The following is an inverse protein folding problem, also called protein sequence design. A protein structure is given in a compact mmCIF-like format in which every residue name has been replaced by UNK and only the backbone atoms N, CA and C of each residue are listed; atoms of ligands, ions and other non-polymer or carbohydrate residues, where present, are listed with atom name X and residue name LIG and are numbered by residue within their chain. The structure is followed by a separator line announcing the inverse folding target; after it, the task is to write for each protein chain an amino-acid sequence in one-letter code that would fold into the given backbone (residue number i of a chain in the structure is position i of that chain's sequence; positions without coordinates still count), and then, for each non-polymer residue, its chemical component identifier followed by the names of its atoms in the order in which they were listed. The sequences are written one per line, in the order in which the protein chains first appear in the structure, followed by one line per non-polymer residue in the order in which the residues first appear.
data_IF_185839324594
#
_entry.id   IF_185839324594
#
_cell.length_a   1.000
_cell.length_b   1.000
_cell.length_c   1.000
_cell.angle_alpha   90.00
_cell.angle_beta   90.00
_cell.angle_gamma   90.00
#
_symmetry.space_group_name_H-M   'P 1'
#
loop_
_entity.id
_entity.type
_entity.pdbx_description
1 polymer ?
#
# COMPACT_ATOMS: atom_id res chain seq x y z
N UNK A 1 -19.47 -32.62 32.07
CA UNK A 1 -18.90 -32.20 33.43
C UNK A 1 -17.81 -32.79 33.49
N UNK A 2 -16.61 -31.89 33.30
CA UNK A 2 -15.41 -31.20 34.37
C UNK A 2 -14.51 -31.00 33.39
N UNK A 3 -14.02 -29.95 33.53
CA UNK A 3 -12.95 -28.88 32.72
C UNK A 3 -11.77 -29.11 33.08
N UNK A 4 -10.81 -29.41 32.04
CA UNK A 4 -9.58 -29.36 31.82
C UNK A 4 -8.69 -28.06 32.16
N UNK A 5 -7.58 -28.30 32.76
CA UNK A 5 -6.58 -26.99 32.98
C UNK A 5 -5.53 -27.66 32.37
N UNK A 6 -5.38 -26.87 30.97
CA UNK A 6 -4.15 -26.42 30.42
C UNK A 6 -4.16 -24.83 29.61
N UNK A 7 -3.97 -23.86 30.43
CA UNK A 7 -3.57 -22.76 29.38
C UNK A 7 -2.86 -21.91 30.91
N UNK A 8 -1.80 -21.63 30.93
CA UNK A 8 -0.83 -20.00 31.20
C UNK A 8 0.31 -20.11 30.24
N UNK A 9 -0.33 -20.36 29.22
CA UNK A 9 0.85 -19.58 27.94
C UNK A 9 0.49 -18.36 27.90
N UNK A 10 1.08 -17.52 27.97
CA UNK A 10 1.83 -15.93 28.96
C UNK A 10 0.59 -15.40 27.81
N UNK A 11 -0.59 -15.00 28.38
CA UNK A 11 -1.44 -14.39 27.97
C UNK A 11 -1.05 -13.28 27.20
N UNK A 12 -0.19 -12.45 27.86
CA UNK A 12 0.69 -10.85 27.59
C UNK A 12 0.83 -11.35 26.08
N UNK A 13 1.90 -12.04 25.66
CA UNK A 13 2.42 -12.16 24.34
C UNK A 13 1.70 -12.68 23.52
N UNK A 14 0.69 -13.36 23.32
CA UNK A 14 -0.24 -13.85 22.23
C UNK A 14 -1.36 -12.49 22.31
N UNK A 15 -1.75 -11.61 23.63
CA UNK A 15 -1.93 -10.22 23.46
C UNK A 15 -1.71 -9.33 22.50
N UNK A 16 0.17 -9.15 22.72
CA UNK A 16 1.11 -8.63 21.73
C UNK A 16 0.64 -8.74 20.58
N UNK A 17 1.07 -9.96 20.23
CA UNK A 17 1.37 -10.61 18.69
C UNK A 17 -0.18 -10.23 17.86
N UNK A 18 -1.60 -10.45 18.43
CA UNK A 18 -2.88 -10.20 18.27
C UNK A 18 -3.10 -8.74 17.82
N UNK A 19 -2.44 -8.13 18.84
CA UNK A 19 -2.09 -6.25 18.80
C UNK A 19 -1.64 -6.26 17.59
N UNK A 20 -0.28 -6.67 17.09
CA UNK A 20 0.66 -6.20 16.44
C UNK A 20 -0.27 -6.51 15.47
N UNK A 21 -0.31 -7.96 14.81
CA UNK A 21 -1.30 -8.32 14.07
C UNK A 21 -2.60 -7.37 13.27
N UNK A 22 -3.43 -7.26 14.49
CA UNK A 22 -4.33 -6.01 14.41
C UNK A 22 -4.52 -4.92 13.87
N UNK A 23 -2.87 -4.28 14.45
CA UNK A 23 -2.29 -2.67 13.94
C UNK A 23 -1.78 -2.89 12.34
N UNK A 24 -1.07 -3.82 11.78
CA UNK A 24 -1.06 -4.29 10.79
C UNK A 24 -2.68 -4.46 9.66
N UNK A 25 -3.11 -5.30 10.08
CA UNK A 25 -4.26 -5.34 9.46
C UNK A 25 -5.25 -4.19 9.27
N UNK A 26 -4.87 -3.35 10.37
CA UNK A 26 -5.72 -1.97 10.44
C UNK A 26 -4.98 -1.31 9.72
N UNK A 27 -3.09 -0.41 9.21
CA UNK A 27 -2.46 -0.41 8.68
C UNK A 27 -2.87 -1.03 7.08
N UNK A 28 -3.43 -1.66 6.89
CA UNK A 28 -3.44 -2.41 5.57
C UNK A 28 -4.61 -2.58 4.86
N UNK A 29 -5.55 -2.50 5.69
CA UNK A 29 -6.97 -1.90 5.52
C UNK A 29 -7.18 -0.03 5.16
N UNK A 30 -6.37 0.46 5.90
CA UNK A 30 -6.44 1.46 5.18
C UNK A 30 -5.37 2.21 3.83
N UNK A 31 -5.07 1.26 3.27
CA UNK A 31 -4.23 1.25 2.29
C UNK A 31 -5.51 1.07 1.02
N UNK A 32 -6.60 0.51 1.21
CA UNK A 32 -7.01 -0.53 0.44
C UNK A 32 -8.69 0.14 0.94
N UNK A 33 -8.97 0.53 1.73
CA UNK A 33 -10.21 1.32 2.43
C UNK A 33 -11.30 0.98 1.23
N UNK A 34 -11.25 2.52 0.53
CA UNK A 34 -12.19 2.43 -0.84
C UNK A 34 -12.44 1.36 -1.55
N UNK A 35 -11.89 0.50 -2.12
CA UNK A 35 -12.14 -0.63 -2.75
C UNK A 35 -12.54 -1.84 -2.29
N UNK A 36 -11.87 -2.11 -0.99
CA UNK A 36 -12.41 -2.94 0.12
C UNK A 36 -13.91 -2.52 0.46
N UNK A 37 -13.85 -1.50 0.83
CA UNK A 37 -15.52 -1.26 1.39
C UNK A 37 -16.40 -1.09 0.26
N UNK A 38 -16.15 -0.78 -1.15
CA UNK A 38 -17.10 -0.97 -2.33
C UNK A 38 -17.27 -3.02 -2.41
N UNK A 39 -16.13 -3.83 -2.72
CA UNK A 39 -16.29 -4.46 -2.59
C UNK A 39 -17.02 -5.10 -1.63
N UNK A 40 -16.95 -5.14 -0.44
CA UNK A 40 -17.75 -6.01 0.82
C UNK A 40 -19.36 -5.79 0.85
N UNK A 41 -19.39 -4.30 0.33
CA UNK A 41 -20.65 -3.60 0.27
C UNK A 41 -21.42 -4.00 -0.86
N UNK A 42 -21.20 -4.49 -1.96
CA UNK A 42 -21.58 -5.08 -3.43
C UNK A 42 -21.50 -6.78 -3.03
N UNK A 43 -21.05 -7.40 -2.18
CA UNK A 43 -20.72 -8.53 -1.49
C UNK A 43 -22.21 -8.40 -0.45
N UNK A 44 -22.95 -7.63 -0.19
CA UNK A 44 -23.87 -7.15 1.11
C UNK A 44 -24.73 -6.50 0.32
N UNK A 45 -24.73 -5.88 -0.88
CA UNK A 45 -26.03 -5.25 -1.43
C UNK A 45 -27.27 -6.13 -2.12
N UNK A 46 -27.09 -7.97 -1.66
CA UNK A 46 -28.28 -8.99 -1.88
C UNK A 46 -29.04 -9.05 -0.66
N UNK A 47 -29.00 -7.98 0.57
CA UNK A 47 -29.22 -8.34 1.84
C UNK A 47 -30.27 -7.27 2.71
N UNK A 48 -30.02 -5.73 2.24
CA UNK A 48 -30.21 -4.59 3.20
C UNK A 48 -30.56 -3.25 1.82
N UNK A 49 -32.12 -3.38 1.71
CA UNK A 49 -32.16 -2.31 1.13
C UNK A 49 -32.15 -0.51 1.34
N UNK A 50 -31.23 0.04 1.73
CA UNK A 50 -30.84 1.64 2.67
C UNK A 50 -29.71 1.82 1.58
N UNK A 51 -29.97 2.69 1.05
CA UNK A 51 -29.22 3.82 0.34
C UNK A 51 -28.14 4.52 1.19
N UNK A 52 -27.67 3.98 1.68
CA UNK A 52 -26.44 4.79 3.04
C UNK A 52 -24.99 5.37 1.60
N UNK A 53 -24.92 6.72 1.75
CA UNK A 53 -24.16 7.15 1.21
C UNK A 53 -22.69 6.60 1.28
N UNK A 54 -21.87 6.60 -0.38
CA UNK A 54 -20.48 6.36 0.06
C UNK A 54 -19.92 7.30 0.89
N UNK A 55 -19.52 7.26 2.25
CA UNK A 55 -18.59 8.09 2.86
C UNK A 55 -16.97 7.65 2.36
N UNK A 56 -16.50 8.05 1.55
CA UNK A 56 -15.54 8.74 1.44
C UNK A 56 -14.47 9.40 2.59
N UNK A 57 -13.29 8.62 2.93
CA UNK A 57 -12.25 9.90 3.72
C UNK A 57 -11.65 10.53 2.78
N UNK A 58 -12.47 11.47 2.67
CA UNK A 58 -11.68 12.78 2.10
C UNK A 58 -10.27 13.53 2.74
N UNK A 59 -10.15 13.12 4.02
CA UNK A 59 -8.89 13.64 5.24
C UNK A 59 -7.71 12.93 4.03
N UNK A 60 -7.65 11.62 4.47
CA UNK A 60 -7.23 10.50 3.33
C UNK A 60 -6.73 10.90 2.13
N UNK A 61 -7.56 10.96 1.34
CA UNK A 61 -7.19 11.45 -0.03
C UNK A 61 -6.41 12.59 -0.10
N UNK A 62 -6.71 13.80 0.67
CA UNK A 62 -5.75 14.93 0.63
C UNK A 62 -4.36 14.82 1.12
N UNK A 63 -3.82 13.79 2.09
CA UNK A 63 -2.53 13.66 2.01
C UNK A 63 -1.84 12.86 1.77
N UNK A 64 -2.10 11.74 0.54
CA UNK A 64 -1.33 11.44 -0.44
C UNK A 64 -1.63 11.21 -1.84
N UNK A 65 -1.66 11.97 -2.56
CA UNK A 65 -2.54 12.46 -3.83
C UNK A 65 -2.36 11.52 -5.08
N UNK A 66 -1.00 10.42 -4.82
CA UNK A 66 -0.58 9.17 -5.81
C UNK A 66 -1.55 8.04 -5.48
N UNK A 67 -2.26 7.72 -4.12
CA UNK A 67 -3.35 6.64 -4.03
C UNK A 67 -4.50 7.25 -4.66
N UNK A 68 -5.04 8.44 -4.96
CA UNK A 68 -6.04 8.18 -5.38
C UNK A 68 -5.96 8.03 -6.85
N UNK A 69 -4.66 8.55 -7.25
CA UNK A 69 -4.51 7.98 -8.71
C UNK A 69 -4.47 6.26 -8.85
N UNK A 70 -4.31 5.71 -8.27
CA UNK A 70 -3.95 4.22 -7.80
C UNK A 70 -5.20 3.72 -8.01
N UNK A 71 -5.73 4.30 -6.87
CA UNK A 71 -7.41 4.00 -6.87
C UNK A 71 -8.34 4.02 -7.87
N UNK A 72 -8.09 5.33 -8.42
CA UNK A 72 -8.62 5.69 -9.93
C UNK A 72 -8.61 4.39 -10.69
N UNK A 73 -7.22 4.03 -11.12
CA UNK A 73 -7.07 2.99 -11.65
C UNK A 73 -7.55 1.10 -11.63
N UNK A 74 -7.64 1.19 -10.56
CA UNK A 74 -8.29 -0.33 -9.76
C UNK A 74 -9.81 -0.25 -9.73
N UNK A 75 -10.69 1.15 -9.70
CA UNK A 75 -11.80 1.41 -9.54
C UNK A 75 -12.01 0.99 -10.93
N UNK A 76 -11.58 1.75 -12.14
CA UNK A 76 -11.70 2.13 -13.64
C UNK A 76 -11.29 0.39 -14.21
N UNK A 77 -10.89 -0.60 -13.49
CA UNK A 77 -10.21 -1.73 -13.83
C UNK A 77 -11.44 -2.70 -13.08
N UNK A 78 -12.19 -2.24 -12.10
CA UNK A 78 -13.38 -3.08 -11.65
C UNK A 78 -14.44 -2.86 -12.66
N UNK A 79 -14.92 -1.46 -12.65
CA UNK A 79 -15.93 -1.10 -13.74
C UNK A 79 -15.69 -1.68 -15.19
N UNK A 80 -15.01 -2.26 -15.56
CA UNK A 80 -14.51 -2.87 -17.00
C UNK A 80 -14.81 -4.12 -16.57
N UNK A 81 -14.01 -5.00 -15.53
CA UNK A 81 -14.80 -6.42 -14.95
C UNK A 81 -16.13 -6.36 -14.86
N UNK A 82 -16.62 -5.60 -14.02
CA UNK A 82 -18.44 -5.31 -13.79
C UNK A 82 -18.94 -5.10 -14.75
N UNK A 83 -18.79 -4.02 -15.79
CA UNK A 83 -19.16 -4.35 -17.23
C UNK A 83 -19.52 -5.99 -18.13
N UNK A 84 -17.84 -6.23 -17.82
CA UNK A 84 -18.16 -7.62 -18.53
C UNK A 84 -18.50 -9.10 -18.29
N UNK A 85 -18.99 -8.54 -16.85
CA UNK A 85 -19.93 -9.78 -15.82
C UNK A 85 -21.35 -9.45 -16.19
N UNK A 86 -21.46 -7.82 -15.96
CA UNK A 86 -23.07 -7.80 -16.50
C UNK A 86 -23.32 -8.03 -17.55
N UNK A 87 -22.36 -7.69 -18.53
CA UNK A 87 -22.57 -8.11 -19.99
C UNK A 87 -23.23 -9.64 -19.86
N UNK A 88 -21.95 -10.29 -19.44
CA UNK A 88 -22.61 -11.96 -19.31
C UNK A 88 -23.60 -12.44 -18.94
N UNK A 89 -23.99 -11.93 -17.73
CA UNK A 89 -25.14 -11.98 -16.47
C UNK A 89 -26.26 -11.97 -17.78
N UNK A 90 -26.55 -10.79 -18.12
CA UNK A 90 -27.43 -10.89 -18.80
C UNK A 90 -27.86 -10.97 -20.21
N UNK A 91 -26.83 -11.81 -20.78
CA UNK A 91 -27.01 -12.38 -22.11
C UNK A 91 -26.63 -13.66 -21.51
N UNK A 92 -26.62 -14.28 -20.52
CA UNK A 92 -26.86 -15.72 -20.13
C UNK A 92 -28.49 -15.53 -19.63
N UNK A 93 -29.17 -14.43 -18.90
CA UNK A 93 -30.47 -14.07 -18.72
C UNK A 93 -31.57 -14.16 -19.86
N UNK A 94 -31.08 -13.47 -20.85
CA UNK A 94 -31.91 -13.48 -22.01
C UNK A 94 -32.13 -14.57 -22.96
N UNK A 95 -31.06 -15.44 -22.72
CA UNK A 95 -30.59 -16.85 -23.21
C UNK A 95 -30.85 -17.86 -22.75
N UNK A 96 -31.45 -17.99 -21.43
CA UNK A 96 -32.01 -18.68 -20.54
C UNK A 96 -33.82 -18.28 -20.95
N UNK A 97 -33.97 -17.14 -20.90
CA UNK A 97 -35.56 -17.07 -21.05
C UNK A 97 -35.78 -16.75 -22.61
N UNK A 98 -35.05 -17.06 -23.28
CA UNK A 98 -35.53 -17.21 -25.00
C UNK A 98 -35.29 -19.13 -24.83
N UNK A 99 -35.11 -19.76 -23.82
CA UNK A 99 -35.17 -21.25 -23.90
C UNK A 99 -36.42 -21.96 -23.14
N UNK A 100 -36.88 -20.63 -22.14
CA UNK A 100 -37.96 -21.26 -21.18
C UNK A 100 -39.61 -21.16 -21.86
N UNK A 101 -40.07 -21.84 -22.11
CA UNK A 101 -41.29 -21.95 -22.23
C UNK A 101 -42.08 -20.67 -21.74
N UNK A 102 -42.41 -19.82 -21.93
CA UNK A 102 -43.54 -18.96 -21.44
C UNK A 102 -45.50 -19.21 -20.96
N UNK A 103 -45.35 -19.70 -19.86
CA UNK A 103 -46.45 -20.32 -19.56
C UNK A 103 -47.78 -19.40 -20.03
N UNK A 104 -47.79 -18.26 -19.80
CA UNK A 104 -48.87 -17.47 -20.37
C UNK A 104 -48.96 -17.14 -21.86
N UNK A 105 -47.93 -16.76 -22.40
CA UNK A 105 -48.12 -16.93 -23.94
C UNK A 105 -48.53 -17.76 -24.95
N UNK A 106 -47.47 -18.89 -24.24
CA UNK A 106 -47.41 -20.02 -25.02
C UNK A 106 -46.62 -19.85 -26.26
N UNK A 107 -45.49 -18.92 -26.41
CA UNK A 107 -44.35 -18.69 -27.12
C UNK A 107 -43.43 -20.15 -26.91
N UNK A 108 -43.09 -21.04 -27.96
CA UNK A 108 -42.50 -21.96 -28.33
C UNK A 108 -41.14 -21.60 -28.60
N UNK A 109 -39.50 -21.90 -27.28
CA UNK A 109 -38.40 -21.70 -27.70
C UNK A 109 -38.08 -21.03 -29.38
N UNK A 110 -37.46 -20.36 -29.49
CA UNK A 110 -37.20 -19.25 -30.78
C UNK A 110 -36.19 -20.01 -31.39
N UNK A 111 -36.00 -21.52 -32.20
CA UNK A 111 -35.38 -22.30 -32.35
C UNK A 111 -34.74 -21.27 -33.77
N UNK A 112 -33.87 -20.53 -33.87
CA UNK A 112 -33.43 -19.39 -34.96
C UNK A 112 -32.90 -20.09 -35.97
N UNK A 113 -33.92 -20.28 -37.01
CA UNK A 113 -33.01 -21.53 -38.60
C UNK A 113 -31.77 -20.27 -38.44
N UNK A 114 -30.41 -22.01 -39.31
CA UNK A 114 -29.55 -20.56 -40.27
C UNK A 114 -29.40 -19.60 -41.15
N UNK A 115 -30.71 -19.61 -41.30
CA UNK A 115 -31.00 -18.16 -42.37
C UNK A 115 -31.32 -16.91 -41.34
N UNK A 116 -31.54 -17.36 -40.20
CA UNK A 116 -31.93 -15.97 -39.72
C UNK A 116 -30.86 -15.85 -38.51
N UNK A 117 -29.98 -16.75 -38.47
CA UNK A 117 -28.79 -16.31 -37.90
C UNK A 117 -28.16 -15.79 -38.25
N UNK A 118 -27.45 -15.96 -39.89
CA UNK A 118 -26.90 -15.50 -41.17
C UNK A 118 -27.82 -14.37 -41.11
N UNK A 119 -28.79 -13.43 -40.93
CA UNK A 119 -29.23 -12.69 -41.57
C UNK A 119 -29.05 -11.45 -40.26
N UNK A 120 -29.13 -11.97 -38.77
CA UNK A 120 -28.77 -11.40 -37.67
C UNK A 120 -27.21 -11.00 -37.73
N UNK A 121 -26.79 -11.70 -37.79
CA UNK A 121 -24.97 -11.58 -38.42
C UNK A 121 -24.79 -10.12 -39.20
N UNK A 122 -25.20 -10.57 -40.19
CA UNK A 122 -25.33 -9.59 -41.54
C UNK A 122 -25.77 -7.89 -40.80
N UNK A 123 -26.89 -7.72 -40.58
CA UNK A 123 -27.85 -7.10 -39.63
C UNK A 123 -26.05 -6.06 -38.37
N UNK A 124 -25.83 -7.21 -37.42
CA UNK A 124 -24.84 -7.25 -36.69
C UNK A 124 -23.65 -6.24 -36.94
N UNK A 125 -22.98 -6.85 -38.26
CA UNK A 125 -21.93 -6.51 -39.29
C UNK A 125 -22.19 -5.22 -39.50
N UNK A 126 -23.47 -4.59 -39.93
CA UNK A 126 -23.53 -3.35 -40.38
C UNK A 126 -24.12 -2.13 -39.64
N UNK A 127 -24.89 -2.52 -38.46
CA UNK A 127 -24.67 -1.89 -37.19
C UNK A 127 -23.08 -1.80 -36.69
N UNK A 128 -21.90 -2.49 -36.94
CA UNK A 128 -20.78 -2.22 -36.10
C UNK A 128 -19.92 -1.55 -37.15
N UNK A 129 -20.37 -1.52 -38.17
CA UNK A 129 -19.60 -0.84 -39.32
C UNK A 129 -20.13 0.64 -39.23
N UNK A 130 -21.55 0.69 -39.12
CA UNK A 130 -21.80 2.18 -38.21
C UNK A 130 -21.43 2.87 -37.52
N UNK A 131 -21.32 2.18 -36.52
CA UNK A 131 -20.53 2.37 -35.00
C UNK A 131 -18.97 3.07 -35.14
N UNK A 132 -18.33 2.02 -36.06
CA UNK A 132 -16.81 2.77 -36.31
C UNK A 132 -16.42 3.73 -37.47
N UNK A 133 -17.48 3.87 -38.05
CA UNK A 133 -17.58 4.97 -38.95
C UNK A 133 -18.07 6.34 -38.12
N UNK A 134 -19.04 6.18 -37.32
CA UNK A 134 -19.28 7.15 -36.21
C UNK A 134 -18.23 7.68 -35.44
N UNK A 135 -17.39 6.58 -34.79
CA UNK A 135 -16.37 6.74 -33.86
C UNK A 135 -14.72 7.34 -34.46
N UNK A 136 -14.55 7.40 -35.92
CA UNK A 136 -13.67 7.66 -37.02
C UNK A 136 -14.46 9.51 -36.72
N UNK A 137 -15.51 9.80 -37.21
CA UNK A 137 -15.74 10.82 -37.53
C UNK A 137 -15.93 11.96 -36.04
N UNK A 138 -16.69 11.37 -34.92
CA UNK A 138 -16.03 12.26 -33.94
C UNK A 138 -14.63 12.36 -33.10
N UNK A 139 -13.32 11.50 -33.87
CA UNK A 139 -12.44 11.61 -33.35
C UNK A 139 -11.65 12.58 -34.56
N UNK A 140 -11.66 12.87 -35.78
CA UNK A 140 -11.62 13.78 -36.88
C UNK A 140 -12.16 15.10 -36.05
N UNK A 141 -13.08 15.34 -35.72
CA UNK A 141 -13.98 16.27 -35.32
C UNK A 141 -13.14 16.65 -34.18
N UNK A 142 -12.87 15.87 -32.87
CA UNK A 142 -12.09 16.68 -31.83
C UNK A 142 -10.47 16.57 -32.16
N UNK A 143 -9.96 16.00 -33.19
CA UNK A 143 -8.67 16.70 -33.72
C UNK A 143 -8.75 18.10 -34.51
N UNK A 144 -9.64 18.38 -35.05
CA UNK A 144 -10.18 19.50 -35.68
C UNK A 144 -10.28 20.79 -34.70
N UNK A 145 -11.39 20.17 -33.79
CA UNK A 145 -11.15 21.75 -32.50
C UNK A 145 -9.69 21.64 -31.54
N UNK A 146 -9.74 20.38 -31.50
CA UNK A 146 -8.00 20.83 -30.89
C UNK A 146 -7.09 21.46 -31.47
N UNK A 147 -7.01 21.61 -33.37
CA UNK A 147 -6.24 22.00 -34.14
C UNK A 147 -6.54 23.64 -34.05
N UNK A 148 -8.00 24.04 -34.18
CA UNK A 148 -8.43 25.35 -34.09
C UNK A 148 -8.27 25.99 -32.50
N UNK A 149 -8.39 24.91 -31.53
CA UNK A 149 -7.82 25.84 -29.75
C UNK A 149 -6.35 25.81 -30.48
N UNK A 150 -5.95 25.27 -30.81
CA UNK A 150 -4.36 25.66 -30.82
C UNK A 150 -3.79 26.94 -31.62
N UNK A 151 -4.62 26.68 -32.66
CA UNK A 151 -4.42 28.15 -33.91
C UNK A 151 -4.95 29.43 -33.20
N UNK A 152 -6.26 29.39 -32.37
CA UNK A 152 -6.20 30.46 -31.82
C UNK A 152 -5.73 30.67 -30.30
N UNK A 153 -5.29 30.25 -29.87
CA UNK A 153 -4.16 30.62 -28.47
C UNK A 153 -3.13 31.80 -28.55
N UNK A 154 -2.17 31.77 -29.76
CA UNK A 154 -1.25 32.89 -30.20
C UNK A 154 -2.31 34.33 -30.51
N UNK A 155 -2.91 33.90 -31.54
CA UNK A 155 -4.04 35.62 -31.70
C UNK A 155 -4.42 35.86 -30.67
N UNK A 156 -5.03 35.05 -30.12
CA UNK A 156 -5.86 35.99 -28.59
C UNK A 156 -4.71 36.39 -27.38
N UNK A 157 -3.63 35.97 -27.50
CA UNK A 157 -2.86 36.34 -26.40
C UNK A 157 -1.76 37.41 -27.00
N UNK A 158 -1.81 37.74 -28.43
CA UNK A 158 -1.44 38.98 -28.60
C UNK A 158 -2.58 39.91 -28.92
N UNK A 159 -3.86 39.05 -28.74
CA UNK A 159 -4.84 40.82 -28.74
C UNK A 159 -4.91 41.59 -27.16
N UNK A 160 -4.75 40.25 -26.55
CA UNK A 160 -4.79 40.47 -24.90
C UNK A 160 -4.13 41.29 -24.35
N UNK A 161 -2.28 41.14 -25.15
CA UNK A 161 -1.31 42.28 -24.87
C UNK A 161 -1.81 42.67 -25.10
N UNK A 162 -2.35 43.27 -26.66
CA UNK A 162 -2.38 45.40 -26.98
C UNK A 162 -3.52 45.77 -26.34
N UNK A 163 -4.33 44.93 -25.76
CA UNK A 163 -5.44 45.50 -24.74
C UNK A 163 -4.54 46.19 -23.68
N UNK A 164 -4.04 44.94 -22.83
CA UNK A 164 -3.55 45.68 -21.90
C UNK A 164 -2.38 47.08 -21.84
N UNK A 165 -1.47 46.82 -23.40
CA UNK A 165 -0.85 48.19 -23.71
C UNK A 165 -1.62 49.15 -23.77
N UNK A 166 -2.68 48.85 -24.49
CA UNK A 166 -3.63 50.11 -24.65
C UNK A 166 -4.29 50.32 -23.45
N UNK A 167 -4.60 50.01 -22.80
CA UNK A 167 -5.06 49.98 -21.40
C UNK A 167 -4.20 50.83 -20.05
N UNK A 168 -2.29 50.45 -20.42
CA UNK A 168 -1.51 51.34 -19.94
C UNK A 168 -1.22 52.60 -20.24
N UNK A 169 -1.18 52.58 -21.73
CA UNK A 169 -1.20 53.80 -22.48
C UNK A 169 -2.28 55.00 -21.95
N UNK A 170 -3.39 54.37 -22.03
CA UNK A 170 -4.49 55.26 -22.13
C UNK A 170 -4.17 55.65 -20.44
N UNK A 171 -4.11 54.88 -18.93
CA UNK A 171 -3.63 55.22 -17.74
C UNK A 171 -2.59 56.59 -18.16
N UNK A 172 -1.44 56.57 -18.66
CA UNK A 172 -0.34 57.21 -18.64
C UNK A 172 -1.14 58.53 -19.62
N UNK A 173 -1.44 58.65 -20.36
CA UNK A 173 -2.08 59.32 -20.81
C UNK A 173 -3.70 60.25 -19.62
N UNK A 174 -4.06 59.90 -19.59
CA UNK A 174 -4.59 60.34 -18.04
C UNK A 174 -4.00 61.10 -17.34
N UNK A 175 -2.94 60.18 -16.68
CA UNK A 175 -1.70 60.86 -15.74
C UNK A 175 -1.16 61.98 -16.19
N UNK A 176 -0.57 61.94 -17.74
CA UNK A 176 0.15 63.60 -17.87
C UNK A 176 -1.11 64.46 -18.31
N UNK A 177 -2.76 63.92 -18.90
CA UNK A 177 -3.81 65.24 -18.67
C UNK A 177 -3.55 65.86 -17.48
N UNK A 178 -3.65 65.00 -16.23
CA UNK A 178 -3.99 65.23 -15.44
C UNK A 178 -2.80 66.48 -14.64
N UNK A 179 -1.76 65.68 -14.74
CA UNK A 179 -0.21 66.94 -14.73
C UNK A 179 -0.46 68.47 -15.36
N UNK A 180 -0.75 68.03 -16.56
CA UNK A 180 -1.04 69.11 -17.42
C UNK A 180 -1.75 69.97 -17.20
N UNK A 181 -2.79 69.57 -16.48
CA UNK A 181 -4.13 70.20 -15.46
C UNK A 181 -3.40 71.05 -14.55
N UNK A 182 -2.66 70.36 -13.83
CA UNK A 182 -2.09 70.81 -12.39
C UNK A 182 -1.08 71.95 -12.97
N UNK A 183 -0.41 71.62 -14.00
CA UNK A 183 1.14 72.75 -14.19
C UNK A 183 0.24 73.94 -14.89
N UNK A 184 -1.09 74.19 -15.76
CA UNK A 184 -2.07 75.07 -16.24
C UNK A 184 -2.84 75.85 -14.82
N UNK A 185 -3.04 75.30 -13.83
CA UNK A 185 -3.59 75.64 -12.76
C UNK A 185 -2.45 76.51 -11.38
N UNK A 186 -1.22 76.10 -11.76
CA UNK A 186 0.06 76.31 -10.83
C UNK A 186 0.39 77.49 -11.92
N UNK A 187 0.63 77.56 -13.32
CA UNK A 187 0.95 78.47 -14.42
C UNK A 187 0.40 80.38 -13.67
N UNK A 188 -0.33 79.86 -12.95
CA UNK A 188 -1.43 81.40 -12.49
C UNK A 188 -1.31 81.34 -10.87
N UNK A 189 -0.51 80.97 -10.40
CA UNK A 189 -0.54 80.62 -8.87
C UNK A 189 0.53 81.01 -8.35
N UNK A 190 1.68 80.10 -8.73
CA UNK A 190 2.95 79.89 -8.18
C UNK A 190 3.60 81.11 -8.88
N UNK A 191 4.17 82.30 -8.25
CA UNK A 191 5.25 83.30 -9.15
C UNK A 191 6.85 82.29 -8.45
N UNK A 192 7.73 83.04 -8.99
CA UNK A 192 9.04 82.58 -8.61
C UNK A 192 8.74 82.28 -7.16
N UNK A 193 9.45 80.87 -7.22
CA UNK A 193 9.74 80.94 -5.47
C UNK A 193 10.46 81.47 -4.99
N UNK A 194 10.17 82.23 -3.61
CA UNK A 194 11.15 82.87 -2.58
C UNK A 194 12.29 81.70 -2.00
N UNK A 195 13.38 82.14 -1.76
CA UNK A 195 14.58 81.78 -1.04
C UNK A 195 14.48 81.36 -0.11
N UNK A 196 13.44 81.11 1.03
CA UNK A 196 12.95 80.86 2.44
C UNK A 196 12.41 79.56 1.60
N UNK A 197 11.11 79.77 0.59
CA UNK A 197 10.32 78.65 0.21
C UNK A 197 11.22 77.70 -0.53
N UNK A 198 12.53 77.78 -0.94
CA UNK A 198 13.17 76.73 -1.72
C UNK A 198 14.31 75.98 -0.83
N UNK A 199 14.89 76.90 0.23
CA UNK A 199 15.21 76.12 1.52
C UNK A 199 14.31 75.51 2.32
N UNK A 200 12.72 75.76 2.04
CA UNK A 200 11.96 74.70 2.91
C UNK A 200 11.31 73.74 2.47
N UNK A 201 11.56 73.75 0.93
CA UNK A 201 11.35 72.47 0.17
C UNK A 201 12.68 71.47 -0.27
N UNK A 202 13.32 72.66 0.06
CA UNK A 202 14.86 71.12 0.13
C UNK A 202 14.95 70.57 1.61
N UNK A 203 14.73 71.33 2.60
CA UNK A 203 14.69 70.42 3.70
C UNK A 203 13.51 69.62 3.74
N UNK A 204 12.59 69.98 3.43
CA UNK A 204 11.44 68.72 2.84
C UNK A 204 11.91 67.28 2.03
N UNK A 205 12.49 67.55 0.94
CA UNK A 205 13.05 66.53 0.01
C UNK A 205 14.14 66.32 1.13
N UNK A 206 14.93 66.47 1.86
CA UNK A 206 15.83 66.15 2.43
C UNK A 206 15.55 64.98 2.90
N UNK A 207 14.57 65.17 4.43
CA UNK A 207 13.17 64.16 5.37
C UNK A 207 12.87 63.34 4.38
N UNK A 208 12.25 63.31 3.11
CA UNK A 208 11.49 62.19 2.63
C UNK A 208 13.05 61.24 1.84
N UNK A 209 13.89 61.96 1.43
CA UNK A 209 14.72 61.07 1.15
C UNK A 209 15.92 60.22 2.30
N UNK A 210 15.76 60.97 3.46
CA UNK A 210 16.40 60.26 4.18
C UNK A 210 15.16 59.06 4.91
N UNK A 211 13.70 59.23 4.48
CA UNK A 211 13.03 57.81 4.64
C UNK A 211 12.88 57.34 3.87
N UNK A 212 13.23 57.49 2.72
CA UNK A 212 13.20 56.50 1.30
C UNK A 212 14.46 55.71 1.43
N UNK A 213 15.68 56.19 2.01
CA UNK A 213 16.77 55.37 2.09
C UNK A 213 16.40 54.30 3.47
N UNK A 214 16.05 55.05 4.23
CA UNK A 214 15.66 53.92 5.37
C UNK A 214 14.24 52.86 5.32
N UNK A 215 13.74 52.99 4.20
CA UNK A 215 13.00 52.35 3.71
C UNK A 215 13.20 51.32 3.19
N UNK A 216 14.84 51.73 1.79
CA UNK A 216 15.12 50.81 0.97
C UNK A 216 16.36 49.79 2.09
N UNK A 217 16.84 50.71 2.73
CA UNK A 217 17.72 49.86 4.08
C UNK A 217 16.76 48.41 4.53
N UNK A 218 15.70 48.96 4.86
CA UNK A 218 14.34 47.86 6.15
C UNK A 218 14.41 47.10 4.84
N UNK A 219 14.02 47.10 3.36
CA UNK A 219 13.62 46.19 2.41
C UNK A 219 14.23 45.15 2.04
N UNK A 220 15.74 45.95 2.00
CA UNK A 220 16.89 45.03 1.50
C UNK A 220 17.45 44.29 3.07
N UNK A 221 17.22 44.86 3.84
CA UNK A 221 17.27 43.51 5.50
C UNK A 221 16.43 42.82 5.25
N UNK A 222 15.12 42.87 5.03
CA UNK A 222 13.93 42.04 5.00
C UNK A 222 14.45 40.56 3.86
N UNK A 223 14.57 41.29 2.69
CA UNK A 223 14.91 40.36 0.83
C UNK A 223 16.68 39.43 1.54
N UNK A 224 17.34 40.25 2.26
CA UNK A 224 18.70 39.39 2.45
C UNK A 224 18.09 38.56 4.03
N UNK A 225 17.32 37.99 4.89
CA UNK A 225 16.60 37.78 5.58
C UNK A 225 16.03 36.66 4.98
N UNK A 226 14.91 36.81 3.90
CA UNK A 226 14.00 35.87 2.95
C UNK A 226 15.00 34.67 2.42
N UNK A 227 15.98 35.56 1.77
CA UNK A 227 17.05 35.02 1.27
C UNK A 227 17.75 33.64 1.90
N UNK A 228 18.04 34.32 3.26
CA UNK A 228 19.06 33.13 3.79
C UNK A 228 17.58 32.23 4.57
N UNK A 229 16.37 32.66 4.93
CA UNK A 229 15.64 31.76 4.91
C UNK A 229 15.46 30.51 3.60
N UNK A 230 15.57 31.26 2.69
CA UNK A 230 15.33 29.99 1.22
C UNK A 230 16.62 29.35 1.32
N UNK A 231 17.95 30.15 1.33
CA UNK A 231 18.98 28.74 0.88
C UNK A 231 18.51 27.78 2.46
N UNK A 232 17.97 28.08 3.80
CA UNK A 232 17.99 26.73 4.63
C UNK A 232 16.84 26.22 4.40
N UNK A 233 16.06 26.87 3.83
CA UNK A 233 14.85 25.68 3.07
C UNK A 233 15.44 24.63 2.16
N UNK A 234 16.20 25.18 1.45
CA UNK A 234 17.34 24.40 -0.19
C UNK A 234 17.56 23.41 0.97
N UNK A 235 18.65 23.49 2.29
CA UNK A 235 19.58 22.25 2.24
C UNK A 235 18.47 21.63 3.37
N UNK A 236 17.42 21.81 4.17
CA UNK A 236 16.45 20.82 4.80
C UNK A 236 15.96 19.85 3.52
N UNK A 237 15.53 20.51 2.38
CA UNK A 237 15.07 20.00 1.11
C UNK A 237 16.11 18.97 0.70
N UNK A 238 17.22 19.32 0.28
CA UNK A 238 18.37 18.17 0.15
C UNK A 238 18.83 17.22 0.75
N UNK A 239 18.16 17.22 2.50
CA UNK A 239 18.82 16.35 3.35
C UNK A 239 17.74 15.42 3.46
N UNK A 240 16.27 15.97 2.95
CA UNK A 240 15.06 14.98 3.36
C UNK A 240 15.19 14.35 1.88
N UNK A 241 15.12 14.89 0.26
CA UNK A 241 15.76 14.13 -0.67
C UNK A 241 16.37 12.79 -0.61
N UNK A 242 17.89 13.11 0.43
CA UNK A 242 18.32 12.29 0.63
C UNK A 242 18.22 11.02 1.21
N UNK A 243 17.70 11.44 2.47
CA UNK A 243 16.52 10.48 3.54
C UNK A 243 15.54 9.62 2.63
N UNK A 244 14.61 10.42 1.76
CA UNK A 244 13.79 9.60 1.37
C UNK A 244 14.58 8.91 0.30
N UNK A 245 15.32 9.13 -0.28
CA UNK A 245 15.98 7.90 -1.59
C UNK A 245 16.40 7.18 -0.63
N UNK A 246 17.43 6.75 -0.01
CA UNK A 246 17.71 6.07 1.26
C UNK A 246 16.78 5.08 1.93
N UNK A 247 15.35 5.74 2.15
CA UNK A 247 14.52 5.35 2.88
C UNK A 247 13.72 4.25 1.72
N UNK A 248 13.41 4.94 0.37
CA UNK A 248 13.34 4.72 -1.26
C UNK A 248 13.95 3.21 -1.40
N UNK A 249 15.37 2.83 -1.29
CA UNK A 249 16.13 1.98 -1.24
C UNK A 249 15.59 1.29 -0.57
N UNK A 250 16.04 0.92 0.91
CA UNK A 250 15.38 0.16 2.08
C UNK A 250 14.11 -0.36 1.25
N UNK A 251 13.15 0.32 0.89
CA UNK A 251 11.71 -0.12 0.75
C UNK A 251 11.57 -1.22 -0.26
N UNK A 252 12.68 -0.51 -1.50
CA UNK A 252 12.65 -1.63 -2.73
C UNK A 252 13.46 -2.65 -2.30
N UNK A 253 14.20 -2.22 -1.88
CA UNK A 253 15.17 -3.87 -1.36
C UNK A 253 14.25 -5.01 -0.51
N UNK A 254 13.04 -4.52 0.42
CA UNK A 254 12.40 -5.20 0.96
C UNK A 254 11.23 -5.88 0.06
N UNK A 255 10.58 -4.94 -0.85
CA UNK A 255 10.04 -5.08 -2.09
C UNK A 255 10.99 -6.62 -2.87
N UNK A 256 11.97 -6.30 -3.40
CA UNK A 256 12.87 -7.47 -3.94
C UNK A 256 13.09 -8.51 -3.13
N UNK A 257 13.35 -8.35 -2.24
CA UNK A 257 12.95 -9.56 -1.04
C UNK A 257 11.93 -10.38 -1.13
N UNK A 258 10.77 -9.80 -1.18
CA UNK A 258 9.82 -10.65 -1.52
C UNK A 258 9.45 -11.03 -3.11
N UNK A 259 10.59 -11.50 -3.60
CA UNK A 259 10.02 -11.92 -4.71
C UNK A 259 9.03 -11.33 -5.74
N UNK A 260 9.60 -11.77 -7.22
CA UNK A 260 9.05 -11.03 -8.70
C UNK A 260 7.28 -11.05 -8.32
N UNK A 261 6.33 -11.35 -7.79
CA UNK A 261 5.08 -11.61 -7.57
C UNK A 261 4.77 -11.16 -6.15
N UNK A 262 5.39 -10.90 -4.55
CA UNK A 262 4.86 -10.21 -4.14
C UNK A 262 4.27 -10.99 -3.17
N UNK A 263 4.69 -12.43 -3.14
CA UNK A 263 4.05 -12.80 -1.99
C UNK A 263 5.39 -14.35 -2.34
N UNK A 264 5.46 -15.17 -1.45
CA UNK A 264 6.38 -16.18 -0.85
C UNK A 264 7.11 -16.46 -1.97
N UNK A 265 7.98 -16.82 -1.59
CA UNK A 265 9.20 -17.74 -2.44
C UNK A 265 8.57 -19.39 -2.28
N UNK A 266 7.91 -19.74 -3.47
CA UNK A 266 7.37 -21.21 -3.62
C UNK A 266 8.00 -21.93 -3.40
N UNK A 267 9.50 -21.89 -3.57
CA UNK A 267 10.80 -22.55 -4.22
C UNK A 267 11.23 -23.10 -1.86
N UNK A 268 11.27 -22.10 -1.71
CA UNK A 268 11.61 -21.73 -0.08
C UNK A 268 10.40 -22.12 1.06
N UNK A 269 9.42 -21.99 0.58
CA UNK A 269 8.02 -22.45 1.17
C UNK A 269 7.98 -24.33 0.63
N UNK A 270 8.30 -24.39 -0.10
CA UNK A 270 7.95 -25.87 -0.59
C UNK A 270 9.32 -26.73 -0.35
N UNK A 271 10.38 -26.10 -0.30
CA UNK A 271 11.78 -26.64 1.15
C UNK A 271 11.11 -27.08 2.21
N UNK A 272 10.88 -26.13 3.06
CA UNK A 272 10.47 -25.92 4.44
C UNK A 272 9.01 -26.91 4.62
N UNK A 273 8.41 -27.30 3.80
CA UNK A 273 7.37 -27.92 4.13
C UNK A 273 7.55 -29.35 3.58
N UNK A 274 8.58 -29.34 2.66
CA UNK A 274 9.28 -31.02 2.32
C UNK A 274 10.02 -31.47 3.55
N UNK A 275 10.75 -29.90 4.30
CA UNK A 275 11.67 -30.75 5.04
C UNK A 275 10.60 -30.45 6.93
N UNK A 276 9.76 -30.34 7.06
CA UNK A 276 8.66 -30.27 7.90
C UNK A 276 7.95 -31.90 7.75
N UNK A 277 7.26 -32.35 6.99
CA UNK A 277 6.95 -33.39 6.52
C UNK A 277 8.46 -34.54 6.28
N UNK A 278 9.34 -34.36 6.39
CA UNK A 278 10.47 -35.33 6.83
C UNK A 278 10.96 -35.46 8.09
N UNK A 279 10.77 -34.26 9.00
CA UNK A 279 11.09 -34.12 9.91
C UNK A 279 9.75 -35.10 10.90
N UNK A 280 8.61 -34.90 10.45
CA UNK A 280 7.49 -35.71 11.01
C UNK A 280 7.24 -36.69 10.64
N UNK A 281 8.08 -37.50 9.38
CA UNK A 281 8.43 -39.24 9.13
C UNK A 281 9.42 -39.65 9.96
N UNK A 282 10.54 -38.58 10.05
CA UNK A 282 11.49 -39.09 11.02
C UNK A 282 11.48 -39.41 12.59
N UNK A 283 10.32 -38.47 12.96
CA UNK A 283 10.16 -38.12 14.51
C UNK A 283 8.92 -39.58 14.54
N UNK A 284 7.98 -40.35 13.35
CA UNK A 284 7.38 -40.86 13.39
C UNK A 284 8.49 -42.29 13.66
N UNK A 285 9.56 -42.95 12.71
CA UNK A 285 10.08 -43.63 13.01
C UNK A 285 11.13 -43.88 13.67
N UNK A 286 11.32 -42.79 14.66
CA UNK A 286 11.79 -42.92 15.99
C UNK A 286 11.47 -43.23 17.12
N UNK A 287 10.04 -43.34 16.80
CA UNK A 287 8.46 -43.22 17.85
C UNK A 287 8.66 -41.93 19.28
N UNK A 288 9.36 -40.86 18.60
CA UNK A 288 9.28 -39.60 19.19
C UNK A 288 7.86 -39.39 18.93
N UNK A 289 7.26 -38.53 20.29
CA UNK A 289 6.09 -38.38 20.36
C UNK A 289 6.21 -36.76 21.07
N UNK A 290 7.02 -36.58 21.56
CA UNK A 290 7.10 -34.98 21.94
C UNK A 290 8.48 -34.58 21.92
N UNK A 291 9.20 -33.49 21.69
CA UNK A 291 10.36 -32.50 21.76
C UNK A 291 9.86 -31.69 22.52
N UNK A 292 10.89 -31.68 23.51
CA UNK A 292 9.89 -30.33 24.55
C UNK A 292 11.77 -29.80 24.92
N UNK A 293 12.27 -28.84 25.24
CA UNK A 293 13.60 -27.68 25.59
C UNK A 293 12.88 -27.12 26.29
N UNK A 294 12.67 -27.46 27.81
CA UNK A 294 11.98 -26.28 29.26
C UNK A 294 13.16 -25.73 29.17
N UNK A 295 14.48 -25.90 29.18
CA UNK A 295 15.36 -24.95 29.48
C UNK A 295 16.52 -24.53 28.48
N UNK A 296 17.12 -23.53 28.15
CA UNK A 296 17.91 -23.84 27.15
C UNK A 296 18.62 -24.77 27.26
N UNK A 297 19.31 -26.02 28.38
CA UNK A 297 20.26 -26.58 28.80
C UNK A 297 19.68 -27.73 28.38
N UNK A 298 18.95 -28.04 28.36
CA UNK A 298 18.06 -28.87 28.65
C UNK A 298 16.58 -29.69 27.14
N UNK A 299 17.43 -30.76 26.81
CA UNK A 299 16.56 -31.38 25.89
C UNK A 299 15.35 -32.56 26.35
N UNK A 300 14.23 -32.52 26.54
CA UNK A 300 13.20 -33.73 26.88
C UNK A 300 12.61 -34.20 25.62
N UNK A 301 13.06 -35.57 25.22
CA UNK A 301 12.45 -36.52 24.22
C UNK A 301 11.39 -37.33 24.68
N UNK A 302 10.18 -37.34 24.24
CA UNK A 302 9.55 -38.25 24.94
C UNK A 302 9.26 -39.26 23.44
N UNK A 303 9.65 -40.52 23.80
CA UNK A 303 9.45 -42.04 22.91
C UNK A 303 8.40 -42.42 23.64
N UNK A 304 7.29 -43.28 22.50
CA UNK A 304 5.88 -43.72 22.35
C UNK A 304 6.81 -45.78 23.32
N UNK A 305 6.99 -45.89 24.00
CA UNK A 305 7.05 -47.77 24.27
C UNK A 305 6.12 -48.30 23.35
N UNK A 306 6.55 -49.50 22.82
CA UNK A 306 5.24 -50.30 22.15
C UNK A 306 4.97 -51.75 23.12
N UNK A 307 5.54 -51.56 24.73
CA UNK A 307 5.07 -52.89 25.14
C UNK A 307 3.67 -52.62 25.61
N UNK A 308 3.08 -53.53 26.22
CA UNK A 308 1.44 -53.80 26.61
C UNK A 308 0.95 -52.81 27.45
N UNK A 309 1.57 -52.21 28.14
CA UNK A 309 1.45 -51.23 28.98
C UNK A 309 1.50 -49.76 28.87
N UNK A 310 1.49 -49.44 27.09
CA UNK A 310 1.13 -47.84 26.80
C UNK A 310 2.14 -47.25 27.57
N UNK A 311 3.12 -47.12 28.16
CA UNK A 311 4.08 -46.26 28.58
C UNK A 311 4.64 -45.60 28.09
N UNK A 312 4.83 -44.31 28.07
CA UNK A 312 5.87 -43.11 27.46
C UNK A 312 6.93 -42.75 28.40
N UNK A 313 8.44 -42.70 27.95
CA UNK A 313 9.36 -42.64 28.23
C UNK A 313 10.11 -41.41 27.92
N UNK A 314 10.54 -40.85 28.99
CA UNK A 314 10.89 -39.16 28.68
C UNK A 314 13.08 -39.58 28.61
N UNK A 315 13.93 -38.91 27.72
CA UNK A 315 15.06 -38.79 27.50
C UNK A 315 15.06 -37.38 27.88
N UNK A 316 16.11 -37.42 29.26
CA UNK A 316 16.52 -36.01 29.42
C UNK A 316 17.65 -36.03 28.49
N UNK A 317 18.43 -34.95 28.15
CA UNK A 317 20.08 -34.74 27.74
C UNK A 317 20.12 -33.44 28.30
N UNK A 318 21.18 -33.18 29.11
CA UNK A 318 21.67 -31.86 29.32
C UNK A 318 22.94 -31.58 28.77
N UNK A 319 23.00 -30.33 28.72
CA UNK A 319 24.08 -29.62 27.86
C UNK A 319 25.02 -28.64 28.60
N UNK A 320 26.27 -28.77 28.62
CA UNK A 320 26.77 -27.10 29.19
C UNK A 320 26.51 -26.04 28.91
N UNK A 321 26.48 -25.88 27.85
CA UNK A 321 25.81 -24.12 27.15
C UNK A 321 25.04 -24.30 25.97
N UNK A 322 23.66 -23.57 25.46
CA UNK A 322 22.94 -23.65 24.45
C UNK A 322 23.86 -24.43 23.19
N UNK A 323 23.64 -25.25 22.85
CA UNK A 323 24.37 -25.88 21.27
C UNK A 323 25.87 -26.33 21.92
N UNK A 324 26.06 -27.15 22.68
CA UNK A 324 27.50 -27.20 23.95
C UNK A 324 27.38 -28.70 23.68
N UNK A 325 28.43 -29.40 24.35
CA UNK A 325 28.66 -30.39 24.76
C UNK A 325 27.50 -31.50 25.52
N UNK A 326 26.86 -32.55 25.83
CA UNK A 326 26.28 -33.34 26.16
C UNK A 326 26.84 -33.23 27.47
N UNK A 327 26.36 -33.23 29.13
CA UNK A 327 26.96 -33.79 29.89
C UNK A 327 26.18 -34.40 30.67
N UNK A 328 25.00 -35.04 30.79
CA UNK A 328 23.92 -36.02 31.37
C UNK A 328 22.83 -36.34 30.51
N UNK A 329 22.71 -37.55 30.97
CA UNK A 329 22.02 -38.38 29.78
C UNK A 329 20.86 -39.08 30.59
N UNK A 330 19.69 -39.01 31.17
CA UNK A 330 18.96 -39.53 32.26
C UNK A 330 17.66 -40.15 31.59
N UNK A 331 17.34 -41.45 31.79
CA UNK A 331 16.31 -41.80 30.99
C UNK A 331 14.66 -41.90 32.25
N UNK A 332 13.29 -41.49 31.89
CA UNK A 332 12.28 -40.68 32.80
C UNK A 332 11.43 -41.64 32.71
N UNK A 333 10.53 -42.27 33.63
CA UNK A 333 9.14 -42.93 33.10
C UNK A 333 7.99 -41.82 33.03
N UNK A 334 6.68 -42.47 32.73
CA UNK A 334 5.81 -41.23 33.03
C UNK A 334 4.92 -40.79 34.00
N UNK A 335 5.74 -41.26 34.91
CA UNK A 335 5.64 -40.65 36.11
C UNK A 335 7.34 -39.80 37.22
N UNK A 336 8.24 -39.52 36.03
CA UNK A 336 9.29 -38.66 35.94
C UNK A 336 10.19 -39.51 37.20
N UNK A 337 10.20 -40.88 37.04
CA UNK A 337 11.04 -41.26 38.10
C UNK A 337 11.90 -41.97 37.25
N UNK A 338 13.72 -42.00 37.83
CA UNK A 338 14.46 -42.55 36.78
C UNK A 338 14.39 -43.69 36.59
N UNK A 339 14.44 -44.70 35.39
CA UNK A 339 14.36 -45.53 35.09
C UNK A 339 15.99 -46.33 34.50
N UNK A 340 16.26 -47.44 35.39
CA UNK A 340 17.52 -47.80 34.89
C UNK A 340 17.55 -48.54 33.89
N UNK A 341 18.59 -47.99 33.19
CA UNK A 341 19.27 -48.56 31.88
C UNK A 341 19.95 -49.74 32.01
N UNK A 342 19.67 -50.57 30.30
CA UNK A 342 20.27 -51.74 30.65
C UNK A 342 22.14 -51.11 30.25
N UNK A 343 23.05 -52.27 31.33
CA UNK A 343 24.30 -52.20 31.42
C UNK A 343 24.82 -51.75 29.84
N UNK A 344 24.67 -52.28 28.69
CA UNK A 344 24.79 -52.67 27.21
C UNK A 344 24.46 -50.59 27.30
N UNK A 345 23.59 -50.42 27.36
CA UNK A 345 23.17 -48.75 26.90
C UNK A 345 23.39 -47.91 27.60
N UNK A 346 23.82 -47.91 28.90
CA UNK A 346 24.46 -47.36 29.45
C UNK A 346 26.25 -47.23 29.22
N UNK A 347 26.63 -48.55 28.75
CA UNK A 347 27.60 -47.98 28.17
C UNK A 347 28.19 -47.45 27.21
N UNK A 348 27.03 -47.61 26.09
CA UNK A 348 26.95 -46.77 25.04
C UNK A 348 26.90 -45.21 25.39
N UNK A 349 25.74 -45.17 26.08
CA UNK A 349 25.55 -43.14 26.61
C UNK A 349 27.17 -42.71 26.98
N UNK A 350 27.92 -43.40 27.92
CA UNK A 350 29.13 -42.73 28.11
C UNK A 350 30.12 -42.55 27.13
N UNK A 351 30.34 -43.25 25.92
CA UNK A 351 30.79 -43.29 24.82
C UNK A 351 29.96 -42.14 24.03
N UNK A 352 28.94 -41.82 23.73
CA UNK A 352 27.73 -40.67 23.19
C UNK A 352 28.37 -39.58 23.81
N UNK A 353 28.27 -39.45 25.08
CA UNK A 353 28.34 -37.91 25.80
C UNK A 353 29.79 -37.73 25.14
N UNK A 354 31.12 -38.86 24.92
CA UNK A 354 32.41 -38.10 24.61
C UNK A 354 32.40 -37.70 23.51
N UNK A 355 31.54 -38.51 22.45
CA UNK A 355 31.27 -37.96 21.41
C UNK A 355 30.19 -37.01 20.28
N UNK A 356 29.60 -36.29 21.51
CA UNK A 356 28.54 -35.36 21.84
C UNK A 356 27.31 -35.78 20.27
N UNK A 357 27.09 -37.05 20.22
CA UNK A 357 26.34 -37.83 19.04
C UNK A 357 24.85 -37.99 19.81
N UNK A 358 24.01 -36.94 20.26
CA UNK A 358 22.54 -37.49 20.74
C UNK A 358 21.50 -37.96 19.75
N UNK A 359 21.50 -38.02 18.24
CA UNK A 359 20.62 -38.30 17.47
C UNK A 359 21.14 -39.95 17.73
N UNK A 360 22.43 -40.45 17.76
CA UNK A 360 22.76 -42.24 18.10
C UNK A 360 22.25 -42.78 19.57
N UNK A 361 21.94 -41.91 20.49
CA UNK A 361 21.82 -41.56 21.49
C UNK A 361 20.27 -42.27 21.76
N UNK A 362 19.29 -41.49 21.27
CA UNK A 362 17.55 -41.48 20.80
C UNK A 362 17.70 -43.08 20.05
N UNK A 363 18.46 -43.36 19.48
CA UNK A 363 18.33 -44.33 18.02
C UNK A 363 18.29 -45.37 19.07
N UNK A 364 19.74 -45.57 19.96
CA UNK A 364 20.27 -46.87 20.84
C UNK A 364 19.10 -46.86 21.78
N UNK A 365 18.54 -46.17 22.51
CA UNK A 365 17.36 -46.03 23.71
C UNK A 365 16.26 -46.78 22.56
N UNK A 366 15.87 -46.25 21.57
CA UNK A 366 14.68 -46.80 20.86
C UNK A 366 15.15 -48.57 20.64
N UNK A 367 16.15 -48.91 19.95
CA UNK A 367 16.24 -50.06 19.25
C UNK A 367 16.19 -50.86 20.56
N UNK A 368 16.14 -50.27 22.09
CA UNK A 368 16.19 -51.34 23.09
C UNK A 368 14.16 -51.29 23.80
N UNK A 369 13.81 -51.04 22.78
CA UNK A 369 12.08 -51.13 23.00
C UNK A 369 11.14 -51.39 21.91
N UNK A 370 12.34 -52.10 20.69
CA UNK A 370 11.73 -52.70 19.51
C UNK A 370 12.32 -54.14 19.04
N UNK A 371 13.51 -54.17 20.11
CA UNK A 371 14.06 -55.74 20.35
C UNK A 371 13.25 -56.47 21.42
#
# INVERSE_FOLDING_TARGET
MTQDPAAVLDDATVQESMARTRALIEAQAHEISGVQALKERMLHMHDDGEDQELQLDWDLYREVPATMEQEEALLLDYFRKLKFIYLELETKLRFLADLQDDPETGQEPQILSTADVTQREHECKRVKQQLVEAKTRVRELRAEIDHVADAMAEPWSAVERGTSEAHTLLSEITDMELELAKIKAAEGTQGALTTAEAEAVCDEQIVTMQTLDDETTHTVHEMEQAKRELNEALRVLERLKAERSAAEKHANEAKLGMGRDSGRDWELERLCTKHAAMLETLQAALGITRLAAPTPRELHITLAAPTEQGGQRTLQLQFDEPGGALTHVQLLDAKQAPVALSDAVEQYCREAIHTNHAAALVQAVWCTYVA
#
